data_IF_849724708313
#
_entry.id   IF_849724708313
#
_cell.length_a   1.000
_cell.length_b   1.000
_cell.length_c   1.000
_cell.angle_alpha   90.00
_cell.angle_beta   90.00
_cell.angle_gamma   90.00
#
_symmetry.space_group_name_H-M   'P 1'
#
loop_
_entity.id
_entity.type
_entity.pdbx_description
1 polymer ?
#
# COMPACT_ATOMS: atom_id res chain seq x y z
N UNK A 1 33.01 17.08 14.54
CA UNK A 1 31.68 16.20 15.39
C UNK A 1 31.76 15.18 15.52
N UNK A 2 31.52 14.33 16.82
CA UNK A 2 31.36 12.83 16.86
C UNK A 2 30.21 12.12 16.11
N UNK A 3 31.32 10.67 15.61
CA UNK A 3 30.20 10.01 14.65
C UNK A 3 28.79 9.79 15.03
N UNK A 4 28.63 9.65 16.57
CA UNK A 4 27.07 9.48 16.98
C UNK A 4 26.24 10.73 17.03
N UNK A 5 26.88 11.98 16.78
CA UNK A 5 26.13 12.92 16.87
C UNK A 5 25.59 13.34 15.33
N UNK A 6 26.41 12.71 14.54
CA UNK A 6 26.06 13.11 12.87
C UNK A 6 25.03 11.82 12.30
N UNK A 7 25.38 10.77 12.84
CA UNK A 7 24.36 9.82 12.94
C UNK A 7 22.84 10.07 13.32
N UNK A 8 22.86 10.15 15.03
CA UNK A 8 21.59 11.07 15.56
C UNK A 8 20.89 11.89 14.77
N UNK A 9 21.66 13.06 14.21
CA UNK A 9 21.20 14.16 13.38
C UNK A 9 20.55 13.85 11.96
N UNK A 10 21.20 12.80 11.24
CA UNK A 10 20.64 12.14 10.25
C UNK A 10 19.77 11.13 10.44
N UNK A 11 19.81 10.37 11.18
CA UNK A 11 18.00 9.91 11.43
C UNK A 11 17.04 10.69 12.05
N UNK A 12 17.27 11.73 12.93
CA UNK A 12 16.35 13.06 13.42
C UNK A 12 16.09 13.72 11.70
N UNK A 13 16.57 14.17 10.66
CA UNK A 13 16.25 14.74 9.49
C UNK A 13 15.43 13.62 9.08
N UNK A 14 16.04 12.46 9.12
CA UNK A 14 15.11 11.57 8.17
C UNK A 14 13.68 11.25 8.54
N UNK A 15 13.73 11.31 9.87
CA UNK A 15 11.77 11.32 10.93
C UNK A 15 11.14 12.31 10.27
N UNK A 16 11.92 13.70 10.29
CA UNK A 16 10.82 15.32 10.50
C UNK A 16 10.39 15.32 8.74
N UNK A 17 11.44 14.68 7.95
CA UNK A 17 10.59 14.42 6.27
C UNK A 17 9.74 13.46 6.15
N UNK A 18 10.06 12.09 6.80
CA UNK A 18 8.58 10.98 6.76
C UNK A 18 7.27 11.98 7.37
N UNK A 19 7.57 12.34 8.42
CA UNK A 19 6.59 12.93 9.34
C UNK A 19 5.71 13.95 7.84
N UNK A 20 6.55 14.69 7.88
CA UNK A 20 6.09 16.24 6.83
C UNK A 20 5.41 15.69 5.28
N UNK A 21 6.14 14.21 4.87
CA UNK A 21 5.81 13.50 3.61
C UNK A 21 4.44 12.66 3.87
N UNK A 22 4.29 12.59 5.26
CA UNK A 22 2.55 11.79 5.39
C UNK A 22 1.63 12.77 5.21
N UNK A 23 1.57 14.20 5.37
CA UNK A 23 0.63 15.42 5.57
C UNK A 23 0.34 15.08 4.48
N UNK A 24 0.65 14.93 3.42
CA UNK A 24 -0.12 14.88 1.91
C UNK A 24 -1.22 13.52 1.82
N UNK A 25 -0.78 12.34 2.07
CA UNK A 25 -1.12 11.16 2.49
C UNK A 25 -2.45 11.89 2.79
N UNK A 26 -2.44 11.73 4.20
CA UNK A 26 -3.69 11.65 4.79
C UNK A 26 -4.50 12.60 4.02
N UNK A 27 -4.12 13.77 3.51
CA UNK A 27 -4.96 14.85 3.37
C UNK A 27 -5.76 14.24 1.66
N UNK A 28 -4.90 13.84 0.96
CA UNK A 28 -5.48 13.59 -0.29
C UNK A 28 -5.43 12.26 -0.81
N UNK A 29 -5.21 11.30 0.00
CA UNK A 29 -5.19 9.81 -0.43
C UNK A 29 -6.61 9.06 -0.52
N UNK A 30 -7.30 9.85 0.00
CA UNK A 30 -9.11 9.07 0.41
C UNK A 30 -9.42 9.86 -1.71
N UNK A 31 -9.24 10.79 -1.79
CA UNK A 31 -9.22 11.61 -3.38
C UNK A 31 -8.71 11.14 -4.35
N UNK A 32 -7.49 10.50 -4.43
CA UNK A 32 -6.82 9.88 -5.68
C UNK A 32 -6.63 8.38 -5.39
N UNK A 33 -7.49 7.59 -4.48
CA UNK A 33 -7.07 6.27 -4.43
C UNK A 33 -5.68 5.30 -4.32
N UNK A 34 -5.85 4.23 -3.74
CA UNK A 34 -4.88 3.55 -3.06
C UNK A 34 -3.99 3.50 -4.16
N UNK A 35 -4.05 2.53 -5.18
CA UNK A 35 -3.76 2.19 -6.40
C UNK A 35 -2.81 3.46 -6.99
N UNK A 36 -3.32 4.28 -7.27
CA UNK A 36 -2.72 5.44 -7.78
C UNK A 36 -1.57 6.28 -6.92
N UNK A 37 -1.48 6.05 -5.61
CA UNK A 37 -0.30 6.39 -4.67
C UNK A 37 0.73 5.57 -4.11
N UNK A 38 -0.19 4.35 -4.77
CA UNK A 38 1.67 3.41 -4.76
C UNK A 38 2.69 3.09 -5.53
N UNK A 39 1.38 3.48 -7.11
CA UNK A 39 2.52 3.30 -8.30
C UNK A 39 2.99 4.90 -8.39
N UNK A 40 2.49 6.08 -7.93
CA UNK A 40 3.52 6.87 -8.25
C UNK A 40 4.75 7.10 -6.83
N UNK A 41 4.22 6.73 -6.17
CA UNK A 41 5.12 6.34 -4.97
C UNK A 41 6.14 5.38 -5.21
N UNK A 42 5.69 4.10 -5.72
CA UNK A 42 6.71 3.39 -6.34
C UNK A 42 7.94 3.67 -7.27
N UNK A 43 7.54 4.36 -7.91
CA UNK A 43 8.20 5.12 -9.14
C UNK A 43 9.49 6.25 -8.85
N UNK A 44 8.63 6.97 -8.21
CA UNK A 44 9.63 7.72 -7.54
C UNK A 44 10.91 6.92 -6.46
N UNK A 45 10.23 6.22 -5.49
CA UNK A 45 11.59 5.17 -4.68
C UNK A 45 12.62 5.03 -6.12
N UNK A 46 11.70 4.11 -6.74
CA UNK A 46 12.34 3.33 -8.04
C UNK A 46 13.32 4.10 -8.48
N UNK A 47 13.27 5.49 -9.01
CA UNK A 47 14.24 6.36 -8.93
C UNK A 47 15.08 7.26 -8.16
N UNK A 48 14.87 7.31 -7.53
CA UNK A 48 15.77 7.97 -6.04
C UNK A 48 16.76 6.84 -5.92
N UNK A 49 16.27 5.15 -5.72
CA UNK A 49 17.15 4.05 -5.83
C UNK A 49 18.13 3.63 -7.04
N UNK A 50 17.92 4.39 -8.38
CA UNK A 50 18.56 4.00 -8.88
C UNK A 50 19.99 5.12 -9.36
N UNK A 51 18.96 6.51 -8.90
CA UNK A 51 20.04 7.70 -8.58
C UNK A 51 21.12 7.42 -7.65
N UNK A 52 21.12 7.13 -6.51
CA UNK A 52 21.87 6.47 -5.21
C UNK A 52 22.61 5.21 -5.54
N UNK A 53 22.06 4.22 -6.10
CA UNK A 53 23.05 2.76 -6.63
C UNK A 53 23.92 3.54 -7.98
N UNK A 54 23.49 4.30 -8.41
CA UNK A 54 24.69 4.44 -9.57
C UNK A 54 25.42 5.98 -8.96
N UNK A 55 25.34 6.44 -8.32
CA UNK A 55 26.59 7.68 -7.80
C UNK A 55 27.37 6.95 -6.79
N UNK A 56 26.28 5.87 -5.97
CA UNK A 56 27.43 4.80 -5.46
C UNK A 56 28.56 4.10 -6.19
N UNK A 57 27.89 3.28 -7.07
CA UNK A 57 29.09 3.21 -7.62
C UNK A 57 29.81 3.62 -8.67
N UNK A 58 29.76 5.20 -8.74
CA UNK A 58 30.38 5.79 -9.26
C UNK A 58 31.64 6.35 -8.51
N UNK A 59 31.13 6.77 -7.97
CA UNK A 59 31.92 7.56 -6.63
C UNK A 59 32.30 6.81 -4.91
N UNK A 60 32.31 5.60 -5.38
CA UNK A 60 32.61 5.10 -3.69
C UNK A 60 34.11 5.06 -3.41
N UNK A 61 35.13 5.14 -4.14
CA UNK A 61 36.55 5.86 -3.97
C UNK A 61 36.76 6.70 -4.15
N UNK A 62 35.77 8.38 -4.23
CA UNK A 62 36.35 9.54 -4.67
C UNK A 62 35.46 10.11 -4.05
N UNK A 63 34.79 10.11 -2.83
CA UNK A 63 33.52 10.58 -2.28
C UNK A 63 34.22 12.09 -1.77
N UNK A 64 35.00 12.35 -1.47
CA UNK A 64 36.68 13.47 -0.79
C UNK A 64 36.35 14.28 -1.97
N UNK A 65 36.61 14.18 -3.18
CA UNK A 65 36.88 14.65 -4.14
C UNK A 65 35.37 15.57 -5.11
N UNK A 66 34.56 14.56 -5.15
CA UNK A 66 33.08 14.76 -5.33
C UNK A 66 32.45 15.01 -4.35
N UNK A 67 32.20 16.25 -3.59
CA UNK A 67 30.89 16.21 -2.20
C UNK A 67 29.97 16.78 -2.83
N UNK A 68 29.95 17.24 -4.35
CA UNK A 68 28.56 17.66 -4.82
C UNK A 68 27.82 15.96 -5.29
N UNK A 69 28.71 15.30 -5.42
CA UNK A 69 27.27 13.82 -5.63
C UNK A 69 27.00 12.99 -4.18
N UNK A 70 28.47 13.36 -3.23
CA UNK A 70 27.51 12.78 -2.10
C UNK A 70 26.67 13.28 -1.21
N UNK A 71 26.19 14.82 -1.50
CA UNK A 71 25.06 15.94 -1.26
C UNK A 71 24.39 15.36 -2.11
N UNK A 72 24.28 15.09 -3.39
CA UNK A 72 23.23 14.70 -4.03
C UNK A 72 22.95 13.22 -3.88
N UNK A 73 23.35 12.20 -3.47
CA UNK A 73 23.03 10.86 -2.55
C UNK A 73 22.36 10.86 -1.87
N UNK A 74 22.40 11.83 -0.58
CA UNK A 74 21.78 12.01 0.32
C UNK A 74 20.67 12.18 0.47
N UNK A 75 20.57 13.34 -0.65
CA UNK A 75 19.54 14.17 -0.87
C UNK A 75 18.34 12.80 -1.63
N UNK A 76 18.85 12.17 -2.38
CA UNK A 76 18.00 11.23 -2.70
C UNK A 76 17.52 10.30 -1.87
N UNK A 77 17.95 9.55 -1.09
CA UNK A 77 18.10 9.13 0.25
C UNK A 77 16.80 9.47 1.12
N UNK A 78 16.42 11.41 1.21
CA UNK A 78 15.33 11.93 1.70
C UNK A 78 14.19 12.20 0.61
N UNK A 79 14.60 11.97 -0.32
CA UNK A 79 13.68 11.88 -1.80
C UNK A 79 12.96 10.91 -1.39
N UNK A 80 13.18 9.61 -1.48
CA UNK A 80 13.14 8.02 -1.11
C UNK A 80 12.50 8.00 -0.07
N UNK A 81 12.30 8.51 1.15
CA UNK A 81 11.94 8.34 2.22
C UNK A 81 10.41 9.28 2.01
N UNK A 82 10.59 10.65 1.18
CA UNK A 82 9.16 11.02 1.53
C UNK A 82 8.39 10.17 0.47
N UNK A 83 8.63 9.54 -0.82
CA UNK A 83 8.08 9.02 -1.41
C UNK A 83 7.48 7.50 -0.49
N UNK A 84 8.53 6.77 -0.27
CA UNK A 84 8.01 5.81 0.75
C UNK A 84 6.93 6.52 1.59
N UNK A 85 6.83 7.47 2.79
CA UNK A 85 6.01 7.99 3.59
C UNK A 85 4.63 8.48 2.92
N UNK A 86 4.87 9.15 1.46
CA UNK A 86 3.56 9.92 1.23
C UNK A 86 2.77 8.08 0.71
N UNK A 87 3.29 7.15 0.40
CA UNK A 87 2.98 5.56 -0.64
C UNK A 87 2.71 4.72 0.44
N UNK A 88 3.33 3.92 0.35
CA UNK A 88 3.40 2.38 1.31
C UNK A 88 3.67 2.70 2.58
N UNK A 89 4.15 3.54 3.20
CA UNK A 89 4.23 3.91 4.45
C UNK A 89 2.73 4.18 5.06
N UNK A 90 2.14 4.76 4.32
CA UNK A 90 0.11 4.72 4.83
C UNK A 90 -0.52 3.70 4.11
N UNK A 91 -0.64 3.46 2.57
CA UNK A 91 -1.49 2.32 2.44
C UNK A 91 -1.00 1.02 2.40
N UNK A 92 0.01 0.47 2.55
CA UNK A 92 0.18 -1.02 3.59
C UNK A 92 -0.62 -1.36 5.13
N UNK A 93 -1.11 -0.27 5.38
CA UNK A 93 -1.99 -0.68 6.55
C UNK A 93 -3.28 -0.24 6.85
N UNK A 94 -3.86 0.46 5.35
CA UNK A 94 -4.45 0.32 5.55
C UNK A 94 -5.15 -0.55 4.18
N UNK A 95 -4.66 -1.10 3.50
CA UNK A 95 -5.26 -2.17 2.29
C UNK A 95 -5.70 -3.84 3.04
N UNK A 96 -4.88 -4.12 4.02
CA UNK A 96 -5.60 -5.30 4.73
C UNK A 96 -6.98 -4.85 5.29
N UNK A 97 -6.88 -3.97 5.72
CA UNK A 97 -8.16 -3.56 6.18
C UNK A 97 -9.74 -3.34 5.01
N UNK A 98 -9.39 -3.10 4.35
CA UNK A 98 -9.71 -2.67 2.46
C UNK A 98 -10.12 -3.79 2.40
N UNK A 99 -9.39 -5.16 2.37
CA UNK A 99 -9.57 -6.26 1.46
C UNK A 99 -10.57 -6.76 2.01
N UNK A 100 -10.38 -7.36 3.05
CA UNK A 100 -10.97 -8.54 4.30
C UNK A 100 -11.65 -8.50 3.97
N UNK A 101 -12.98 -9.33 4.12
CA UNK A 101 -14.60 -8.76 4.53
C UNK A 101 -14.21 -9.08 6.36
N UNK A 102 -15.35 -7.98 6.98
CA UNK A 102 -15.71 -8.33 8.30
C UNK A 102 -15.17 -9.23 9.02
N UNK A 103 -15.66 -11.02 8.32
CA UNK A 103 -15.70 -12.38 9.39
C UNK A 103 -14.26 -12.67 9.35
N UNK A 104 -13.45 -12.41 8.35
CA UNK A 104 -12.07 -13.11 8.16
C UNK A 104 -11.02 -11.78 8.88
N UNK A 105 -11.24 -10.90 8.90
CA UNK A 105 -10.48 -9.86 8.58
C UNK A 105 -9.43 -9.25 9.56
N UNK A 106 -9.91 -9.96 11.09
CA UNK A 106 -8.93 -9.79 12.18
C UNK A 106 -7.98 -11.36 12.22
N UNK A 107 -8.36 -12.34 11.51
CA UNK A 107 -7.00 -13.34 11.02
C UNK A 107 -6.33 -12.77 9.79
N UNK A 108 -6.73 -12.65 9.01
CA UNK A 108 -6.31 -12.05 7.74
C UNK A 108 -5.36 -10.68 7.97
N UNK A 109 -5.81 -9.74 8.62
CA UNK A 109 -4.34 -8.78 9.63
C UNK A 109 -3.42 -8.95 9.99
N UNK A 110 -4.07 -10.06 10.88
CA UNK A 110 -2.93 -10.27 12.02
C UNK A 110 -1.85 -11.11 11.23
N UNK A 111 -2.22 -11.54 10.36
CA UNK A 111 -1.16 -12.52 9.58
C UNK A 111 -0.13 -11.51 8.32
N UNK A 112 -0.99 -10.66 7.87
CA UNK A 112 -0.37 -9.58 7.10
C UNK A 112 0.29 -9.04 8.26
N UNK A 113 -0.12 -8.19 9.03
CA UNK A 113 1.13 -7.73 10.31
C UNK A 113 2.49 -8.53 10.54
N UNK A 114 2.04 -10.20 10.86
CA UNK A 114 3.24 -10.83 11.46
C UNK A 114 4.02 -10.91 10.38
N UNK A 115 4.09 -10.84 9.03
CA UNK A 115 4.58 -11.22 8.20
C UNK A 115 5.08 -9.91 7.80
N UNK A 116 4.52 -8.81 7.56
CA UNK A 116 5.57 -7.21 8.02
C UNK A 116 6.72 -7.38 8.94
N UNK A 117 6.14 -8.02 10.08
CA UNK A 117 7.57 -7.80 10.82
C UNK A 117 8.50 -8.72 10.95
N UNK A 118 8.18 -10.39 10.36
CA UNK A 118 9.15 -11.19 9.83
C UNK A 118 10.00 -10.70 8.68
N UNK A 119 9.53 -10.17 7.55
CA UNK A 119 9.90 -9.26 6.74
C UNK A 119 10.95 -8.02 6.77
N UNK A 120 10.56 -7.42 7.64
CA UNK A 120 11.58 -6.37 9.18
C UNK A 120 12.83 -7.14 9.15
N UNK A 121 12.82 -7.82 9.90
CA UNK A 121 13.64 -9.11 10.81
C UNK A 121 14.63 -9.23 9.80
N UNK A 122 14.56 -9.88 8.51
CA UNK A 122 15.04 -10.23 7.82
C UNK A 122 15.86 -9.14 6.67
N UNK A 123 15.15 -8.25 6.32
CA UNK A 123 15.70 -7.18 5.89
C UNK A 123 16.87 -6.85 6.91
N UNK A 124 16.51 -6.33 8.33
CA UNK A 124 17.76 -5.43 8.98
C UNK A 124 18.66 -7.05 8.97
N UNK A 125 18.33 -8.22 9.11
CA UNK A 125 19.67 -9.29 9.51
C UNK A 125 20.55 -9.21 8.39
N UNK A 126 19.60 -9.03 7.26
CA UNK A 126 20.65 -9.30 5.67
C UNK A 126 21.04 -8.02 5.10
N UNK A 127 20.82 -6.86 5.71
CA UNK A 127 21.08 -5.74 4.63
C UNK A 127 22.55 -5.07 4.67
N UNK A 128 23.04 -5.14 6.36
CA UNK A 128 24.14 -4.75 6.17
C UNK A 128 24.96 -5.94 5.76
N UNK A 129 24.76 -7.21 5.80
CA UNK A 129 25.73 -8.25 5.34
C UNK A 129 25.75 -7.79 3.59
N UNK A 130 24.90 -7.17 3.15
CA UNK A 130 24.63 -6.82 1.58
C UNK A 130 25.40 -5.55 1.60
N UNK A 131 25.26 -4.93 2.34
CA UNK A 131 26.57 -3.30 2.27
C UNK A 131 27.79 -3.86 2.22
N UNK A 132 28.33 -4.82 3.07
CA UNK A 132 29.37 -5.01 3.08
C UNK A 132 30.37 -6.23 1.99
N UNK A 133 28.93 -6.67 1.11
CA UNK A 133 29.71 -7.86 0.47
C UNK A 133 29.16 -7.46 -0.98
N UNK A 134 28.40 -6.65 -1.41
CA UNK A 134 27.65 -6.26 -2.43
C UNK A 134 27.75 -4.52 -2.68
N UNK A 135 27.81 -3.90 -1.69
CA UNK A 135 28.44 -2.69 -1.91
C UNK A 135 26.71 -1.71 -2.17
N UNK A 136 27.16 -1.05 -3.36
CA UNK A 136 26.25 -0.31 -4.15
C UNK A 136 24.85 -1.52 -5.03
N UNK A 137 25.61 -2.48 -5.10
CA UNK A 137 24.68 -3.72 -5.45
C UNK A 137 23.06 -3.76 -4.60
N UNK A 138 23.21 -3.71 -3.47
CA UNK A 138 22.43 -3.46 -2.47
C UNK A 138 21.08 -2.59 -2.79
N UNK A 139 21.74 -1.36 -3.08
CA UNK A 139 20.29 -0.46 -3.91
C UNK A 139 19.87 -0.75 -5.06
N UNK A 140 20.59 -1.96 -5.95
CA UNK A 140 19.77 -2.25 -6.67
C UNK A 140 19.38 -3.36 -6.99
N UNK A 141 19.39 -4.09 -5.83
CA UNK A 141 18.56 -5.38 -5.42
C UNK A 141 17.11 -4.79 -5.10
N UNK A 142 17.15 -3.73 -4.02
CA UNK A 142 16.01 -2.92 -3.45
C UNK A 142 15.63 -2.46 -4.65
N UNK A 143 16.03 -1.47 -5.52
CA UNK A 143 15.16 -1.12 -7.00
C UNK A 143 14.26 -2.19 -7.57
N UNK A 144 14.74 -3.37 -7.92
CA UNK A 144 14.32 -4.62 -8.23
C UNK A 144 12.74 -4.81 -7.26
N UNK A 145 13.05 -4.70 -6.14
CA UNK A 145 11.87 -5.04 -5.12
C UNK A 145 10.71 -3.71 -5.69
N UNK A 146 11.18 -2.81 -5.71
CA UNK A 146 10.08 -1.39 -5.74
C UNK A 146 9.97 -1.26 -7.16
N UNK A 147 10.48 -2.04 -8.63
CA UNK A 147 10.24 -2.23 -9.51
C UNK A 147 8.92 -3.55 -9.51
N UNK A 148 8.97 -4.25 -8.97
CA UNK A 148 8.22 -5.59 -9.24
C UNK A 148 6.92 -5.32 -8.16
N UNK A 149 6.90 -4.33 -7.06
CA UNK A 149 5.74 -3.78 -6.09
C UNK A 149 5.11 -3.03 -7.48
N UNK A 150 5.84 -1.97 -8.41
CA UNK A 150 4.65 -1.80 -9.34
C UNK A 150 4.00 -2.16 -10.28
N UNK A 151 4.49 -3.52 -11.11
CA UNK A 151 4.08 -4.54 -11.29
C UNK A 151 2.89 -4.80 -11.00
N UNK A 152 3.36 -5.33 -9.91
CA UNK A 152 2.17 -6.44 -8.89
C UNK A 152 1.26 -5.05 -8.84
N UNK A 153 1.29 -4.55 -7.77
CA UNK A 153 0.20 -3.18 -8.08
C UNK A 153 -0.62 -2.50 -9.30
N UNK A 154 0.08 -2.70 -10.21
CA UNK A 154 -0.72 -2.78 -11.51
C UNK A 154 -1.66 -3.96 -12.22
N UNK A 155 -0.97 -5.02 -11.72
CA UNK A 155 -1.99 -6.11 -12.00
C UNK A 155 -2.48 -6.85 -11.34
N UNK A 156 -2.16 -6.65 -9.66
CA UNK A 156 -2.89 -7.68 -8.83
C UNK A 156 -3.82 -6.68 -7.82
N UNK A 157 -3.94 -5.57 -7.70
CA UNK A 157 -3.91 -4.56 -6.55
C UNK A 157 -5.36 -4.06 -7.62
N UNK A 158 -6.44 -4.50 -6.69
CA UNK A 158 -8.07 -3.47 -7.70
C UNK A 158 -7.70 -2.47 -6.75
N UNK A 159 -8.39 -1.11 -6.92
CA UNK A 159 -8.58 -0.22 -6.83
C UNK A 159 -9.74 -0.42 -5.54
N UNK A 160 -9.53 -0.03 -4.42
CA UNK A 160 -10.48 -0.32 -3.02
C UNK A 160 -10.87 1.28 -3.10
N UNK A 161 -10.78 2.91 -3.55
CA UNK A 161 -11.68 3.71 -3.14
C UNK A 161 -13.20 3.70 -3.29
N UNK A 162 -14.06 4.29 -2.58
CA UNK A 162 -15.67 4.02 -2.73
C UNK A 162 -15.92 2.68 -3.08
N UNK A 163 -15.79 2.10 -2.58
CA UNK A 163 -16.26 0.50 -2.83
C UNK A 163 -16.67 0.17 -1.42
N UNK A 164 -18.12 -0.35 -1.19
CA UNK A 164 -18.19 -0.67 0.81
C UNK A 164 -17.66 -2.03 0.69
N UNK A 165 -17.19 -1.94 1.95
CA UNK A 165 -16.93 -3.47 2.47
C UNK A 165 -17.94 -4.37 2.36
N UNK A 166 -18.86 -4.46 1.84
CA UNK A 166 -20.07 -5.75 1.52
C UNK A 166 -19.38 -5.78 -0.19
N UNK A 167 -19.21 -4.72 -1.25
CA UNK A 167 -19.43 -5.03 -2.63
C UNK A 167 -17.61 -5.57 -3.07
N UNK A 168 -16.89 -5.53 -1.83
CA UNK A 168 -15.38 -5.91 -2.04
C UNK A 168 -14.97 -7.37 -2.07
N UNK A 169 -16.53 -8.41 -1.77
CA UNK A 169 -16.26 -9.72 -1.57
C UNK A 169 -16.77 -9.90 -3.24
N UNK A 170 -17.62 -9.02 -3.42
CA UNK A 170 -18.16 -9.71 -5.17
C UNK A 170 -16.56 -9.76 -5.96
N UNK A 171 -15.88 -7.87 -5.84
CA UNK A 171 -14.65 -7.80 -6.66
C UNK A 171 -13.23 -9.41 -6.67
N UNK A 172 -13.32 -9.74 -5.47
CA UNK A 172 -12.80 -11.07 -5.67
C UNK A 172 -13.35 -12.50 -5.48
N UNK A 173 -14.60 -12.29 -5.33
CA UNK A 173 -15.42 -13.72 -6.20
C UNK A 173 -16.14 -14.63 -4.65
N UNK A 174 -16.26 -13.68 -3.70
CA UNK A 174 -16.68 -14.30 -2.35
C UNK A 174 -17.94 -14.37 -2.74
N UNK A 175 -18.90 -15.20 -1.79
CA UNK A 175 -20.38 -15.05 -1.28
C UNK A 175 -20.59 -14.88 -0.45
N UNK A 176 -19.87 -14.23 0.62
CA UNK A 176 -20.46 -13.44 1.81
C UNK A 176 -21.44 -12.75 1.85
N UNK A 177 -21.05 -11.29 1.03
CA UNK A 177 -21.96 -10.40 1.01
C UNK A 177 -23.27 -10.83 0.18
N UNK A 178 -23.35 -11.71 -0.47
CA UNK A 178 -25.20 -12.49 -0.73
C UNK A 178 -25.15 -13.04 0.16
N UNK A 179 -24.75 -14.17 1.20
CA UNK A 179 -25.67 -14.94 2.26
C UNK A 179 -25.57 -13.89 3.33
N UNK A 180 -25.07 -12.63 3.65
CA UNK A 180 -25.45 -11.85 4.49
C UNK A 180 -26.91 -11.00 3.89
N UNK A 181 -27.13 -10.38 2.52
CA UNK A 181 -28.14 -10.18 2.22
C UNK A 181 -29.39 -10.61 2.05
N UNK A 182 -28.69 -12.46 2.12
CA UNK A 182 -29.80 -13.08 2.09
C UNK A 182 -30.58 -13.33 3.49
N UNK A 183 -29.54 -13.28 4.61
CA UNK A 183 -29.65 -13.41 6.26
C UNK A 183 -30.96 -11.67 6.68
N UNK A 184 -29.99 -10.76 5.51
CA UNK A 184 -31.36 -9.59 5.96
C UNK A 184 -32.47 -9.67 5.53
N UNK A 185 -32.95 -10.23 4.68
CA UNK A 185 -33.77 -9.90 3.70
C UNK A 185 -34.58 -11.26 4.53
N UNK A 186 -34.38 -12.57 4.99
CA UNK A 186 -35.12 -13.26 6.40
C UNK A 186 -35.57 -12.61 7.51
N UNK A 187 -34.65 -12.11 7.96
CA UNK A 187 -34.86 -11.18 9.30
C UNK A 187 -35.81 -10.81 8.75
N UNK A 188 -36.00 -9.51 7.77
CA UNK A 188 -36.68 -8.60 7.66
C UNK A 188 -38.03 -9.61 7.18
N UNK A 189 -38.08 -10.50 6.36
CA UNK A 189 -39.59 -11.17 6.66
C UNK A 189 -40.07 -12.52 7.82
N UNK A 190 -39.27 -12.39 8.65
CA UNK A 190 -39.20 -12.60 10.33
C UNK A 190 -40.37 -12.07 10.48
N UNK A 191 -39.66 -10.04 10.64
CA UNK A 191 -40.02 -9.39 11.52
C UNK A 191 -41.31 -8.55 10.76
N UNK A 192 -41.78 -8.99 9.33
CA UNK A 192 -43.03 -8.87 8.88
C UNK A 192 -42.53 -7.35 8.37
N UNK A 193 -41.66 -6.63 8.13
CA UNK A 193 -41.32 -5.62 7.46
C UNK A 193 -41.33 -5.49 6.01
N UNK A 194 -41.86 -6.33 5.15
CA UNK A 194 -41.98 -6.41 3.12
C UNK A 194 -42.71 -5.23 3.18
N UNK A 195 -43.43 -4.17 3.58
CA UNK A 195 -43.98 -3.54 3.22
C UNK A 195 -42.85 -2.14 2.16
N UNK A 196 -42.17 -2.26 3.17
CA UNK A 196 -41.23 -0.88 2.88
C UNK A 196 -39.86 -1.38 1.56
N UNK A 197 -40.50 -1.36 0.76
CA UNK A 197 -39.55 -1.95 -0.61
C UNK A 197 -38.91 -0.31 -0.99
N UNK A 198 -39.50 1.25 -1.03
CA UNK A 198 -39.64 1.98 -1.47
C UNK A 198 -38.29 2.97 -0.85
N UNK A 199 -38.09 2.40 0.49
CA UNK A 199 -37.44 3.73 1.11
C UNK A 199 -36.28 3.94 0.98
N UNK A 200 -34.78 3.18 0.84
CA UNK A 200 -33.66 2.94 1.40
C UNK A 200 -32.80 2.59 0.14
N UNK A 201 -33.22 2.50 -1.10
CA UNK A 201 -31.92 2.33 -2.24
C UNK A 201 -32.19 2.04 -3.98
N UNK A 202 -32.98 2.34 -4.69
CA UNK A 202 -32.68 2.40 -5.94
C UNK A 202 -32.69 0.98 -6.80
N UNK A 203 -33.02 -0.31 -6.69
CA UNK A 203 -32.48 -1.32 -7.25
C UNK A 203 -34.09 -2.15 -6.86
N UNK A 204 -34.71 -2.47 -8.05
CA UNK A 204 -35.79 -3.25 -7.97
C UNK A 204 -35.48 -4.51 -7.73
N UNK A 205 -36.11 -5.27 -7.31
CA UNK A 205 -36.16 -6.84 -7.71
C UNK A 205 -37.24 -7.33 -7.18
N UNK A 206 -37.81 -7.40 -9.04
CA UNK A 206 -39.11 -8.16 -9.39
C UNK A 206 -39.10 -9.29 -9.36
N UNK A 207 -40.12 -10.30 -8.38
CA UNK A 207 -40.52 -11.49 -8.08
C UNK A 207 -41.07 -11.85 -9.38
N UNK A 208 -40.59 -12.67 -9.81
CA UNK A 208 -41.32 -14.19 -10.18
C UNK A 208 -40.14 -15.47 -10.47
N UNK A 209 -40.39 -16.37 -10.05
CA UNK A 209 -39.85 -17.82 -10.08
C UNK A 209 -38.61 -18.35 -10.28
N UNK A 210 -38.20 -18.85 -9.28
CA UNK A 210 -36.86 -20.03 -9.84
C UNK A 210 -35.96 -19.92 -10.52
N UNK A 211 -34.60 -19.38 -10.29
CA UNK A 211 -33.52 -20.32 -10.71
C UNK A 211 -32.73 -19.96 -11.60
N UNK A 212 -33.15 -18.49 -11.49
CA UNK A 212 -31.75 -17.16 -12.62
C UNK A 212 -31.87 -15.81 -12.31
N UNK A 213 -31.00 -15.36 -11.79
CA UNK A 213 -30.58 -13.60 -11.57
C UNK A 213 -30.02 -13.22 -12.72
N UNK A 214 -30.06 -12.75 -13.89
CA UNK A 214 -29.16 -11.95 -14.98
C UNK A 214 -29.15 -9.94 -14.40
N UNK A 215 -27.89 -9.65 -14.42
CA UNK A 215 -27.55 -8.62 -13.65
C UNK A 215 -27.36 -7.43 -15.13
N UNK A 216 -28.33 -6.79 -15.12
CA UNK A 216 -28.43 -5.52 -15.92
C UNK A 216 -27.43 -4.62 -15.96
N UNK A 217 -26.16 -3.54 -16.29
CA UNK A 217 -25.82 -2.67 -16.16
C UNK A 217 -26.66 -1.61 -16.52
N UNK A 218 -26.50 -0.63 -16.10
CA UNK A 218 -26.39 0.89 -16.56
C UNK A 218 -25.68 1.42 -16.91
N UNK A 219 -25.60 1.73 -18.94
CA UNK A 219 -25.00 2.47 -19.72
C UNK A 219 -24.83 4.18 -18.74
#
# INVERSE_FOLDING_TARGET
MNFSTVSLLATGVVGVIDFIATIPAILYMDRWGRRKVLIIGGIGMSISQLIIATLYAVYQNSWSEHPAAGWAACTFVWVYIAHFAFSIGCVNWIIPSEIFPPAVRGKAVGLAIASNWLSNFIVALICPRMLEAITFGTFYFFLAFCLVLIVWVYFCLPETKGVSMEQMDNIFGGTSARENLQLMADIRNELGLSGDEKVLGGMKFEGSDAGHVEIVSRE
#
